data_IF_199946523997
#
_entry.id   IF_199946523997
#
_cell.length_a   1.000
_cell.length_b   1.000
_cell.length_c   1.000
_cell.angle_alpha   90.00
_cell.angle_beta   90.00
_cell.angle_gamma   90.00
#
_symmetry.space_group_name_H-M   'P 1'
#
loop_
_entity.id
_entity.type
_entity.pdbx_description
1 polymer ?
#
# COMPACT_ATOMS: atom_id res chain seq x y z
N UNK A 1 -30.88 -0.53 -12.31
CA UNK A 1 -30.24 -0.11 -13.71
C UNK A 1 -28.72 0.49 -13.23
N UNK A 2 -28.10 -0.04 -13.33
CA UNK A 2 -26.52 0.65 -13.24
C UNK A 2 -25.59 -0.92 -12.97
N UNK A 3 -25.18 -1.70 -13.99
CA UNK A 3 -24.45 -2.50 -13.85
C UNK A 3 -23.35 -2.15 -15.15
N UNK A 4 -22.18 -1.91 -14.49
CA UNK A 4 -20.97 -1.88 -16.03
C UNK A 4 -20.16 -0.54 -15.33
N UNK A 5 -19.25 -1.60 -14.49
CA UNK A 5 -17.54 -0.75 -14.29
C UNK A 5 -16.98 -1.74 -13.36
N UNK A 6 -17.11 -3.34 -13.75
CA UNK A 6 -15.94 -3.95 -12.98
C UNK A 6 -15.50 -4.71 -14.13
N UNK A 7 -14.57 -4.24 -15.23
CA UNK A 7 -13.86 -5.23 -16.14
C UNK A 7 -12.74 -4.02 -17.05
N UNK A 8 -11.65 -3.99 -15.79
CA UNK A 8 -10.20 -3.39 -16.39
C UNK A 8 -9.50 -3.74 -15.16
N UNK A 9 -9.39 -5.18 -14.80
CA UNK A 9 -7.89 -5.54 -14.27
C UNK A 9 -7.74 -7.07 -14.57
N UNK A 10 -7.79 -7.62 -15.26
CA UNK A 10 -7.30 -8.89 -15.81
C UNK A 10 -7.16 -9.03 -17.73
N UNK A 11 -5.57 -8.67 -17.68
CA UNK A 11 -5.06 -9.06 -19.11
C UNK A 11 -3.84 -8.58 -18.84
N UNK A 12 -2.85 -9.27 -18.30
CA UNK A 12 -1.05 -9.15 -18.92
C UNK A 12 -0.27 -10.46 -18.09
N UNK A 13 -0.71 -11.26 -18.08
CA UNK A 13 0.36 -12.95 -18.02
C UNK A 13 -0.24 -13.87 -18.67
N UNK A 14 0.38 -14.15 -19.93
CA UNK A 14 0.74 -15.03 -20.81
C UNK A 14 0.81 -15.31 -22.29
N UNK A 15 1.75 -15.80 -22.44
CA UNK A 15 2.67 -16.25 -23.94
C UNK A 15 3.97 -15.55 -24.56
N UNK A 16 4.78 -16.42 -23.75
CA UNK A 16 6.00 -17.15 -25.21
C UNK A 16 6.47 -18.25 -24.87
N UNK A 17 5.69 -18.82 -25.62
CA UNK A 17 6.19 -20.40 -26.30
C UNK A 17 6.10 -20.27 -27.94
N UNK A 18 7.08 -20.50 -28.28
CA UNK A 18 7.27 -20.62 -30.12
C UNK A 18 8.23 -21.57 -30.06
N UNK A 19 7.51 -23.05 -30.85
CA UNK A 19 8.19 -23.99 -31.27
C UNK A 19 8.48 -23.59 -32.49
N UNK A 20 9.69 -23.98 -32.96
CA UNK A 20 10.15 -24.06 -34.48
C UNK A 20 10.26 -25.23 -35.37
N UNK A 21 9.80 -26.65 -35.78
CA UNK A 21 9.66 -27.28 -35.98
C UNK A 21 9.58 -27.30 -38.40
N UNK A 22 10.39 -28.17 -38.56
CA UNK A 22 10.52 -28.76 -39.59
C UNK A 22 11.29 -27.57 -40.76
N UNK A 23 12.55 -28.69 -41.32
CA UNK A 23 12.36 -30.04 -41.99
C UNK A 23 12.61 -29.68 -43.58
N UNK A 24 13.53 -30.65 -44.15
CA UNK A 24 13.20 -30.78 -45.62
C UNK A 24 14.90 -30.68 -45.91
N UNK A 25 15.00 -32.09 -46.92
CA UNK A 25 16.38 -32.03 -47.38
C UNK A 25 16.86 -32.03 -48.89
N UNK A 26 17.45 -31.73 -49.63
CA UNK A 26 17.98 -31.81 -51.03
C UNK A 26 19.69 -31.65 -50.77
N UNK A 27 20.20 -32.21 -51.34
CA UNK A 27 20.07 -33.40 -52.84
C UNK A 27 21.85 -33.29 -53.30
N UNK A 28 22.33 -34.59 -53.65
CA UNK A 28 23.64 -34.66 -53.92
C UNK A 28 24.14 -34.06 -55.31
N UNK A 29 25.58 -33.88 -55.35
CA UNK A 29 26.39 -32.89 -56.88
C UNK A 29 27.68 -33.68 -56.61
N UNK A 30 27.61 -34.47 -57.16
CA UNK A 30 28.61 -34.99 -57.92
C UNK A 30 30.73 -34.42 -57.71
N UNK A 31 31.28 -34.69 -57.89
CA UNK A 31 32.70 -34.53 -57.52
C UNK A 31 33.20 -34.53 -59.20
N UNK A 32 34.10 -33.56 -58.80
CA UNK A 32 35.36 -33.77 -60.17
C UNK A 32 36.83 -33.51 -59.07
N UNK A 33 37.72 -34.99 -59.53
CA UNK A 33 38.95 -34.79 -58.95
C UNK A 33 40.00 -33.84 -60.05
N UNK A 34 40.93 -33.03 -59.01
CA UNK A 34 41.70 -32.96 -59.43
C UNK A 34 43.01 -32.90 -58.79
N UNK A 35 44.22 -33.61 -59.07
CA UNK A 35 45.49 -33.79 -58.42
C UNK A 35 46.35 -32.77 -58.81
N UNK A 36 47.07 -31.88 -58.06
CA UNK A 36 48.36 -31.34 -58.33
C UNK A 36 48.94 -30.81 -57.03
N UNK A 37 50.19 -31.75 -56.77
CA UNK A 37 51.05 -31.13 -56.45
C UNK A 37 51.42 -30.17 -55.33
N UNK A 38 51.62 -30.54 -54.18
CA UNK A 38 53.06 -29.98 -53.22
C UNK A 38 53.44 -29.03 -53.32
N UNK A 39 53.94 -27.66 -52.75
CA UNK A 39 54.02 -26.42 -52.32
C UNK A 39 53.54 -25.59 -50.96
N UNK A 40 52.66 -26.35 -50.27
CA UNK A 40 51.54 -25.32 -48.98
C UNK A 40 52.33 -25.91 -47.99
N UNK A 41 53.54 -26.65 -47.28
CA UNK A 41 53.61 -27.00 -45.75
C UNK A 41 54.18 -25.89 -45.07
N UNK A 42 55.35 -24.93 -45.78
CA UNK A 42 55.45 -24.08 -44.95
C UNK A 42 54.88 -22.90 -44.58
N UNK A 43 54.00 -22.26 -45.32
CA UNK A 43 53.34 -20.95 -45.15
C UNK A 43 52.27 -21.29 -43.96
N UNK A 44 51.74 -22.92 -43.83
CA UNK A 44 50.13 -23.11 -43.10
C UNK A 44 50.15 -23.19 -41.84
N UNK A 45 51.87 -23.48 -41.53
CA UNK A 45 52.46 -23.16 -39.56
C UNK A 45 52.82 -22.00 -39.11
N UNK A 46 53.05 -20.95 -39.95
CA UNK A 46 53.12 -19.51 -39.37
C UNK A 46 51.77 -18.57 -39.15
N UNK A 47 50.76 -19.32 -40.34
CA UNK A 47 49.43 -18.36 -40.40
C UNK A 47 48.43 -18.74 -39.25
N UNK A 48 48.66 -20.48 -38.54
CA UNK A 48 47.77 -20.89 -37.55
C UNK A 48 48.26 -20.23 -36.11
N UNK A 49 49.72 -19.87 -36.02
CA UNK A 49 50.33 -19.45 -34.82
C UNK A 49 49.73 -17.90 -34.57
N UNK A 50 49.75 -17.52 -35.58
CA UNK A 50 49.58 -16.11 -35.59
C UNK A 50 47.98 -15.87 -35.22
N UNK A 51 46.87 -16.39 -36.29
CA UNK A 51 45.41 -16.61 -36.04
C UNK A 51 45.33 -17.13 -34.41
N UNK A 52 46.25 -18.11 -34.15
CA UNK A 52 45.94 -19.25 -32.80
C UNK A 52 46.22 -17.88 -31.75
N UNK A 53 47.13 -16.78 -31.68
CA UNK A 53 47.54 -15.30 -31.16
C UNK A 53 46.39 -14.85 -31.03
N UNK A 54 45.90 -14.43 -32.15
CA UNK A 54 44.72 -13.23 -32.68
C UNK A 54 43.48 -13.85 -32.01
N UNK A 55 42.96 -14.94 -31.95
CA UNK A 55 41.46 -15.48 -31.17
C UNK A 55 41.82 -15.26 -29.90
N UNK A 56 42.84 -16.07 -29.40
CA UNK A 56 43.80 -15.53 -27.66
C UNK A 56 43.00 -14.79 -27.28
N UNK A 57 43.50 -13.36 -28.15
CA UNK A 57 43.49 -11.91 -27.14
C UNK A 57 42.00 -11.44 -28.28
N UNK A 58 41.20 -12.26 -28.58
CA UNK A 58 39.34 -11.54 -28.54
C UNK A 58 38.69 -11.64 -27.93
N UNK A 59 39.42 -13.29 -26.90
CA UNK A 59 38.49 -13.66 -25.34
C UNK A 59 39.06 -13.30 -24.35
N UNK A 60 39.52 -11.76 -24.19
CA UNK A 60 39.58 -11.09 -23.17
C UNK A 60 38.11 -10.42 -23.67
N UNK A 61 37.21 -10.93 -23.25
CA UNK A 61 35.55 -10.45 -23.14
C UNK A 61 35.82 -9.24 -21.36
N UNK A 62 35.96 -8.02 -21.72
CA UNK A 62 35.79 -7.05 -20.70
C UNK A 62 34.12 -8.05 -20.14
N UNK A 63 34.49 -8.75 -19.16
CA UNK A 63 34.04 -9.08 -18.03
C UNK A 63 34.00 -7.80 -17.16
N UNK A 64 33.00 -6.85 -18.05
CA UNK A 64 32.45 -5.40 -16.96
C UNK A 64 31.64 -5.78 -16.01
N UNK A 65 32.56 -6.26 -14.76
CA UNK A 65 31.95 -6.38 -13.46
C UNK A 65 31.16 -5.26 -13.23
N UNK A 66 29.95 -6.33 -12.98
CA UNK A 66 28.50 -5.16 -13.33
C UNK A 66 28.79 -4.30 -11.36
N UNK A 67 28.86 -3.00 -11.55
CA UNK A 67 29.02 -2.81 -10.23
C UNK A 67 27.89 -3.71 -9.17
N UNK A 68 28.23 -3.60 -8.27
CA UNK A 68 27.40 -4.38 -7.35
C UNK A 68 26.52 -3.66 -7.13
N UNK A 69 25.02 -3.88 -6.67
CA UNK A 69 23.90 -3.52 -6.35
C UNK A 69 23.83 -3.13 -5.14
N UNK A 70 23.32 -2.41 -4.15
CA UNK A 70 23.26 -2.35 -2.57
C UNK A 70 21.62 -2.53 -2.74
N UNK A 71 20.71 -3.25 -1.75
CA UNK A 71 19.60 -2.98 -1.74
C UNK A 71 19.27 -1.57 -1.08
N UNK A 72 18.16 -0.69 -1.35
CA UNK A 72 17.09 -0.02 -1.07
C UNK A 72 16.53 -0.11 -0.24
N UNK A 73 16.85 0.02 1.54
CA UNK A 73 16.21 -0.23 2.61
C UNK A 73 15.00 0.78 2.95
N UNK A 74 13.97 0.41 3.05
CA UNK A 74 12.76 1.73 3.07
C UNK A 74 12.50 1.52 4.35
N UNK A 75 12.71 -0.13 5.09
CA UNK A 75 11.76 0.07 6.23
C UNK A 75 12.04 -1.49 6.74
N UNK A 76 11.26 -1.79 8.14
CA UNK A 76 11.24 -3.42 8.34
C UNK A 76 10.11 -4.21 8.06
N UNK A 77 9.78 -5.00 8.07
CA UNK A 77 8.78 -6.20 7.96
C UNK A 77 8.89 -7.42 8.90
N UNK A 78 7.81 -7.45 9.72
CA UNK A 78 7.58 -8.62 10.79
C UNK A 78 6.22 -9.21 10.05
N UNK A 79 5.97 -10.61 11.29
CA UNK A 79 4.59 -11.13 11.09
C UNK A 79 4.19 -11.62 12.75
N UNK A 80 3.24 -11.29 12.77
CA UNK A 80 2.78 -11.81 14.39
C UNK A 80 1.59 -13.21 13.49
N UNK A 81 1.75 -14.22 14.52
CA UNK A 81 0.03 -15.39 14.58
C UNK A 81 -0.77 -14.43 15.46
N UNK A 82 -1.39 -14.04 14.87
CA UNK A 82 -2.80 -13.63 15.60
C UNK A 82 -3.62 -14.31 16.26
N UNK A 83 -3.63 -14.90 17.40
CA UNK A 83 -4.66 -15.07 18.09
C UNK A 83 -6.44 -14.88 17.67
N UNK A 84 -6.36 -13.62 18.01
CA UNK A 84 -7.70 -12.83 17.67
C UNK A 84 -8.21 -13.40 16.43
N UNK A 85 -7.42 -13.00 15.44
CA UNK A 85 -7.49 -13.74 13.85
C UNK A 85 -7.66 -14.84 13.71
N UNK A 86 -6.90 -16.01 14.08
CA UNK A 86 -6.28 -17.00 14.23
C UNK A 86 -5.45 -17.04 12.61
N UNK A 87 -4.88 -16.08 12.04
CA UNK A 87 -3.94 -15.86 10.97
C UNK A 87 -2.76 -15.47 10.93
N UNK A 88 -1.82 -15.49 10.47
CA UNK A 88 -0.61 -14.87 10.53
C UNK A 88 -0.65 -13.03 9.62
N UNK A 89 -0.35 -12.50 10.20
CA UNK A 89 -0.58 -10.51 9.87
C UNK A 89 1.11 -10.25 9.64
N UNK A 90 0.92 -10.34 8.20
CA UNK A 90 2.57 -9.01 7.89
C UNK A 90 2.56 -7.51 7.91
N UNK A 91 3.42 -7.26 8.69
CA UNK A 91 3.21 -5.88 9.27
C UNK A 91 4.55 -5.26 8.80
N UNK A 92 4.34 -3.36 8.42
CA UNK A 92 5.23 -3.03 7.23
C UNK A 92 5.60 -1.86 8.06
N UNK A 93 6.58 -1.71 8.87
CA UNK A 93 7.35 -0.66 9.55
C UNK A 93 7.76 0.22 9.06
N UNK A 94 8.17 1.98 8.78
CA UNK A 94 9.03 3.05 8.64
C UNK A 94 8.95 3.47 9.73
N UNK A 95 10.10 4.20 10.12
CA UNK A 95 11.20 5.11 11.33
C UNK A 95 11.71 6.09 10.40
N UNK A 96 11.08 7.13 10.00
CA UNK A 96 11.38 8.34 9.49
C UNK A 96 13.40 8.48 10.17
N UNK A 97 14.34 8.95 9.19
CA UNK A 97 15.18 8.79 8.97
C UNK A 97 15.56 10.41 10.62
N UNK A 98 16.60 9.99 11.17
CA UNK A 98 17.10 10.94 12.26
C UNK A 98 16.19 10.65 13.08
N UNK A 99 15.07 10.17 13.19
CA UNK A 99 14.47 9.93 14.75
C UNK A 99 14.23 8.70 15.50
N UNK A 100 15.60 7.51 15.56
CA UNK A 100 15.66 6.66 15.72
C UNK A 100 15.46 6.66 17.59
N UNK A 101 16.47 7.49 17.86
CA UNK A 101 16.48 7.89 19.42
C UNK A 101 15.40 8.53 20.46
N UNK A 102 14.11 9.12 19.40
CA UNK A 102 13.19 9.02 19.77
C UNK A 102 12.19 8.75 20.53
N UNK A 103 11.38 8.94 21.46
CA UNK A 103 9.97 8.42 21.38
C UNK A 103 9.43 8.78 20.59
N UNK A 104 8.33 8.24 19.51
CA UNK A 104 7.68 8.76 18.40
C UNK A 104 6.02 8.27 18.52
N UNK A 105 5.15 9.19 18.12
CA UNK A 105 4.09 8.41 18.08
C UNK A 105 4.06 7.55 16.77
N UNK A 106 2.39 7.21 16.76
CA UNK A 106 2.34 5.83 15.71
C UNK A 106 1.50 6.22 14.88
N UNK A 107 1.22 6.02 13.13
CA UNK A 107 0.57 6.64 12.54
C UNK A 107 0.31 4.78 11.59
N UNK A 108 -0.89 4.44 12.17
CA UNK A 108 -1.60 2.58 11.45
C UNK A 108 -2.34 3.22 10.10
N UNK A 109 -1.86 2.21 9.47
CA UNK A 109 -2.96 2.39 8.38
C UNK A 109 -2.78 0.78 7.85
N UNK A 110 -4.12 0.92 7.81
CA UNK A 110 -4.46 -0.72 6.46
C UNK A 110 -4.39 -0.51 5.04
N UNK A 111 -4.56 -1.66 4.51
CA UNK A 111 -4.20 -1.89 3.17
C UNK A 111 -2.43 -1.19 3.23
N UNK A 112 -1.35 -1.36 4.06
CA UNK A 112 -0.42 -1.30 4.13
C UNK A 112 0.60 -2.32 3.95
N UNK A 113 0.51 -3.17 2.81
CA UNK A 113 1.14 -4.37 2.24
C UNK A 113 2.18 -3.44 1.34
N UNK A 114 3.72 -3.93 0.81
CA UNK A 114 4.43 -3.58 -0.02
C UNK A 114 3.85 -2.64 -1.59
N UNK A 115 2.71 -3.84 -2.10
CA UNK A 115 2.01 -3.89 -2.99
C UNK A 115 0.64 -3.04 -2.84
N UNK A 116 0.60 -2.48 -2.04
CA UNK A 116 -0.47 -1.63 -1.33
C UNK A 116 -0.06 -0.39 -1.49
N UNK A 117 -0.70 0.44 -0.17
CA UNK A 117 -0.50 2.25 -0.54
C UNK A 117 0.98 2.18 0.85
N UNK A 118 1.89 1.10 1.40
CA UNK A 118 2.88 1.28 2.37
C UNK A 118 3.78 2.54 1.84
N UNK A 119 3.84 2.39 0.47
CA UNK A 119 4.80 3.02 -0.73
C UNK A 119 4.92 4.56 -0.24
N UNK A 120 3.65 4.82 -0.69
CA UNK A 120 2.60 6.01 -1.00
C UNK A 120 3.01 6.88 0.10
N UNK A 121 2.30 6.04 1.48
CA UNK A 121 1.85 7.12 2.87
C UNK A 121 3.44 7.22 3.45
N UNK A 122 4.75 6.30 3.33
CA UNK A 122 5.86 6.32 3.77
C UNK A 122 6.67 7.24 3.08
N UNK A 123 6.54 7.67 1.30
CA UNK A 123 7.32 8.78 0.87
C UNK A 123 6.54 9.74 1.40
N UNK A 124 5.15 9.89 1.63
CA UNK A 124 4.52 11.15 2.25
C UNK A 124 5.47 11.82 3.50
N UNK A 125 5.02 10.68 3.98
CA UNK A 125 5.91 10.90 5.50
C UNK A 125 7.48 11.87 5.46
N UNK A 126 8.02 11.01 4.58
CA UNK A 126 9.66 11.09 4.15
C UNK A 126 9.80 12.57 3.78
N UNK A 127 8.67 13.30 2.71
CA UNK A 127 9.09 14.35 2.66
C UNK A 127 8.41 15.27 3.50
N UNK A 128 7.85 15.39 4.35
CA UNK A 128 6.61 16.07 5.24
C UNK A 128 7.56 16.07 5.95
N UNK A 129 8.13 15.31 6.58
CA UNK A 129 9.13 15.09 7.91
C UNK A 129 10.70 16.24 7.34
N UNK A 130 10.89 15.69 6.55
CA UNK A 130 12.28 16.19 6.22
C UNK A 130 12.20 17.91 5.93
N UNK A 131 10.56 18.15 5.42
CA UNK A 131 10.36 20.17 5.14
C UNK A 131 9.67 20.47 6.47
N UNK A 132 9.79 19.77 7.49
CA UNK A 132 9.02 20.09 8.82
C UNK A 132 7.86 20.73 8.87
N UNK A 133 6.67 20.38 7.58
CA UNK A 133 5.71 20.14 8.03
C UNK A 133 4.66 19.27 8.39
N UNK A 134 5.28 17.98 8.99
CA UNK A 134 4.63 17.25 9.46
C UNK A 134 6.04 16.70 11.03
N UNK A 135 5.46 16.35 11.95
CA UNK A 135 6.23 15.88 12.96
C UNK A 135 6.38 14.43 12.42
N UNK A 136 7.54 13.59 13.05
CA UNK A 136 8.08 12.22 12.79
C UNK A 136 6.84 11.61 13.46
N UNK A 137 6.04 10.26 12.98
CA UNK A 137 5.35 9.43 13.11
C UNK A 137 6.39 7.93 12.48
N UNK A 138 6.40 7.30 13.87
CA UNK A 138 6.37 5.30 13.08
C UNK A 138 4.93 4.99 12.14
N UNK A 139 5.28 4.37 10.95
CA UNK A 139 4.32 4.33 10.40
C UNK A 139 4.30 2.76 10.32
N UNK A 140 3.08 2.27 10.53
CA UNK A 140 2.85 1.19 10.83
C UNK A 140 2.12 0.25 9.94
N UNK A 141 2.37 -0.09 8.83
CA UNK A 141 1.22 -0.60 7.47
C UNK A 141 0.97 -2.13 8.16
N UNK A 142 -0.69 -2.40 7.97
CA UNK A 142 -1.33 -3.79 8.36
C UNK A 142 -1.11 -4.38 6.85
N UNK A 143 -0.88 -5.02 6.23
CA UNK A 143 -1.08 -5.85 4.49
C UNK A 143 -2.33 -6.88 4.95
N UNK A 144 -3.19 -6.34 3.79
CA UNK A 144 -4.15 -7.52 3.68
C UNK A 144 -4.17 -9.07 3.91
N UNK A 145 -4.85 -9.46 4.28
CA UNK A 145 -5.71 -10.98 3.82
C UNK A 145 -6.88 -11.17 3.72
N UNK A 146 -7.48 -10.92 3.96
CA UNK A 146 -9.05 -10.31 3.80
C UNK A 146 -9.60 -9.16 4.08
N UNK A 147 -9.13 -8.09 3.22
CA UNK A 147 -9.64 -6.85 2.99
C UNK A 147 -10.62 -6.68 3.51
N UNK A 148 -11.55 -7.57 2.43
CA UNK A 148 -12.88 -6.96 2.86
C UNK A 148 -13.65 -7.37 4.29
N UNK A 149 -13.65 -8.81 4.71
CA UNK A 149 -13.96 -9.34 5.82
C UNK A 149 -13.07 -7.98 6.90
N UNK A 150 -11.99 -7.61 6.94
CA UNK A 150 -11.55 -6.95 7.99
C UNK A 150 -12.07 -5.55 7.81
N UNK A 151 -12.06 -4.80 6.90
CA UNK A 151 -12.42 -3.41 6.67
C UNK A 151 -13.87 -3.14 6.85
N UNK A 152 -14.99 -3.82 6.79
CA UNK A 152 -16.29 -3.67 7.03
C UNK A 152 -16.65 -4.13 8.19
N UNK A 153 -18.07 -3.16 8.76
CA UNK A 153 -18.95 -3.82 9.41
C UNK A 153 -19.87 -5.20 9.34
N UNK A 154 -20.55 -5.09 9.95
CA UNK A 154 -22.24 -6.28 10.10
C UNK A 154 -22.62 -5.52 8.65
N UNK A 155 -23.35 -6.40 7.66
CA UNK A 155 -24.49 -5.72 6.98
C UNK A 155 -25.42 -6.27 6.69
N UNK A 156 -26.48 -6.26 6.48
CA UNK A 156 -27.65 -6.69 6.16
C UNK A 156 -28.29 -6.84 5.23
N UNK A 157 -27.36 -5.23 4.04
CA UNK A 157 -27.87 -5.38 2.66
C UNK A 157 -27.15 -6.71 1.84
N UNK A 158 -28.05 -7.48 1.07
CA UNK A 158 -27.78 -8.42 0.59
C UNK A 158 -26.75 -8.41 -0.79
N UNK A 159 -26.52 -7.13 -1.32
CA UNK A 159 -25.64 -6.83 -2.22
C UNK A 159 -24.33 -6.48 -1.96
N UNK A 160 -23.96 -5.95 -0.40
CA UNK A 160 -22.96 -5.86 0.43
C UNK A 160 -22.49 -7.43 0.28
N UNK A 161 -23.46 -8.10 0.71
CA UNK A 161 -22.94 -10.03 1.18
C UNK A 161 -22.03 -10.08 -0.18
N UNK A 162 -22.77 -9.44 -1.44
CA UNK A 162 -22.10 -10.85 -2.83
C UNK A 162 -20.62 -10.02 -3.00
N UNK A 163 -20.26 -8.64 -2.18
CA UNK A 163 -18.56 -8.43 -2.84
C UNK A 163 -17.49 -9.18 -2.39
N UNK A 164 -17.71 -10.13 -1.24
CA UNK A 164 -16.73 -10.97 -0.88
C UNK A 164 -17.43 -12.30 0.18
N UNK A 165 -16.70 -13.05 -0.30
CA UNK A 165 -17.19 -14.64 1.07
C UNK A 165 -17.43 -14.40 2.40
N UNK A 166 -16.41 -13.37 3.08
CA UNK A 166 -16.21 -13.02 4.07
C UNK A 166 -16.67 -11.70 4.50
N UNK A 167 -17.69 -10.78 4.65
CA UNK A 167 -17.86 -9.55 5.33
C UNK A 167 -17.84 -9.27 6.84
N UNK A 168 -17.86 -7.86 7.48
CA UNK A 168 -18.51 -7.52 8.80
C UNK A 168 -17.69 -8.36 9.87
N UNK A 169 -16.34 -8.28 9.77
CA UNK A 169 -15.06 -8.86 10.88
C UNK A 169 -14.50 -7.73 11.40
N UNK A 170 -14.93 -6.42 11.25
CA UNK A 170 -14.34 -5.09 11.26
C UNK A 170 -13.84 -4.85 12.77
N UNK A 171 -14.96 -5.59 13.82
CA UNK A 171 -14.68 -5.40 15.33
C UNK A 171 -13.82 -6.03 15.97
N UNK A 172 -13.27 -7.54 15.12
CA UNK A 172 -12.40 -8.51 15.65
C UNK A 172 -11.43 -7.92 14.81
N UNK A 173 -11.26 -6.69 13.82
CA UNK A 173 -9.75 -6.40 13.34
C UNK A 173 -9.37 -5.47 14.40
N UNK A 174 -10.32 -4.40 14.82
CA UNK A 174 -9.68 -3.93 15.92
C UNK A 174 -9.32 -4.01 17.40
N UNK A 175 -9.93 -5.51 17.64
CA UNK A 175 -9.45 -6.07 18.87
C UNK A 175 -8.03 -6.51 18.46
N UNK A 176 -7.86 -7.64 17.44
CA UNK A 176 -5.89 -7.20 16.78
C UNK A 176 -5.64 -6.04 17.09
N UNK A 177 -5.58 -4.89 16.62
CA UNK A 177 -5.11 -4.22 16.55
C UNK A 177 -4.60 -4.05 17.94
N UNK A 178 -6.25 -3.82 18.80
CA UNK A 178 -5.81 -3.25 20.24
C UNK A 178 -4.66 -3.88 21.53
N UNK A 179 -5.01 -5.53 21.01
CA UNK A 179 -4.75 -6.18 21.51
C UNK A 179 -3.27 -6.96 21.33
N UNK A 180 -3.08 -6.96 20.29
CA UNK A 180 -1.71 -7.57 19.38
C UNK A 180 -0.90 -6.91 18.58
N UNK A 181 -1.12 -5.76 17.84
CA UNK A 181 -0.29 -4.99 16.88
C UNK A 181 0.04 -3.88 18.36
N UNK A 182 -0.56 -3.18 18.11
CA UNK A 182 -0.43 -1.76 19.55
C UNK A 182 0.84 -2.32 20.52
N UNK A 183 0.51 -3.41 21.07
CA UNK A 183 2.00 -4.03 22.33
C UNK A 183 2.89 -4.63 21.53
N UNK A 184 2.63 -5.63 20.37
CA UNK A 184 3.90 -5.18 19.51
C UNK A 184 5.14 -4.43 18.87
N UNK A 185 4.04 -3.41 18.86
CA UNK A 185 4.63 -2.01 18.16
C UNK A 185 5.76 -1.55 19.58
N UNK A 186 4.89 -1.68 20.68
CA UNK A 186 5.51 -0.88 21.65
C UNK A 186 6.85 -1.43 22.33
N UNK A 187 6.97 -2.74 22.09
CA UNK A 187 7.95 -3.54 22.53
C UNK A 187 9.25 -3.66 21.76
N UNK A 188 8.80 -3.53 20.13
CA UNK A 188 9.85 -3.11 19.50
C UNK A 188 10.68 -1.48 19.00
N UNK A 189 9.99 -0.64 19.17
CA UNK A 189 10.03 0.80 18.44
C UNK A 189 9.39 1.57 19.84
N UNK A 190 10.26 2.18 19.80
CA UNK A 190 10.63 3.50 21.03
C UNK A 190 8.97 4.46 20.79
N UNK A 191 8.11 4.37 21.23
CA UNK A 191 6.52 4.48 20.68
C UNK A 191 6.51 5.52 21.79
N UNK A 192 5.33 6.83 21.46
CA UNK A 192 4.77 7.70 22.40
C UNK A 192 3.19 6.93 22.67
N UNK A 193 2.08 6.88 23.64
CA UNK A 193 0.89 6.86 24.01
C UNK A 193 0.25 7.54 22.75
N UNK A 194 0.36 8.26 22.12
CA UNK A 194 -0.27 9.34 20.68
C UNK A 194 -0.33 8.55 20.05
N UNK A 195 -1.68 7.93 18.88
CA UNK A 195 -2.07 7.07 17.80
C UNK A 195 -2.77 7.79 17.20
N UNK A 196 -2.64 7.80 15.85
CA UNK A 196 -3.30 7.73 14.47
C UNK A 196 -3.40 6.64 13.76
N UNK A 197 -4.79 6.83 12.85
CA UNK A 197 -4.74 5.89 12.08
C UNK A 197 -5.30 6.79 10.45
N UNK A 198 -4.94 6.24 9.40
CA UNK A 198 -5.41 6.78 8.17
C UNK A 198 -5.72 5.53 7.26
N UNK A 199 -6.56 5.66 6.17
CA UNK A 199 -7.25 4.61 5.16
C UNK A 199 -7.85 5.48 4.06
N UNK A 200 -8.31 4.72 3.27
CA UNK A 200 -8.95 5.06 2.00
C UNK A 200 -10.04 4.40 1.62
N UNK A 201 -10.62 4.49 0.80
CA UNK A 201 -12.26 3.31 0.50
C UNK A 201 -12.56 3.09 1.68
N UNK A 202 -12.91 1.30 1.77
CA UNK A 202 -12.98 0.62 2.88
C UNK A 202 -12.31 0.92 4.01
N UNK A 203 -10.83 0.92 3.72
CA UNK A 203 -9.69 1.61 5.05
C UNK A 203 -10.34 2.72 5.33
N UNK A 204 -11.02 3.73 4.85
CA UNK A 204 -11.51 5.21 5.20
C UNK A 204 -12.95 4.47 5.92
N UNK A 205 -13.70 3.95 5.52
CA UNK A 205 -14.70 3.15 6.26
C UNK A 205 -14.45 2.71 7.60
N UNK A 206 -13.43 1.88 7.59
CA UNK A 206 -13.12 1.32 8.87
C UNK A 206 -12.18 2.42 9.90
N UNK A 207 -11.64 3.54 9.32
CA UNK A 207 -11.16 4.30 10.08
C UNK A 207 -12.52 5.49 11.04
N UNK A 208 -13.84 5.57 9.86
CA UNK A 208 -14.57 6.03 10.35
C UNK A 208 -15.70 5.34 11.60
N UNK A 209 -15.85 3.75 10.92
CA UNK A 209 -16.39 2.98 11.93
C UNK A 209 -15.68 2.99 13.45
N UNK A 210 -13.93 3.09 12.78
CA UNK A 210 -13.60 3.02 14.71
C UNK A 210 -14.09 4.37 15.71
N UNK A 211 -14.16 5.15 14.84
CA UNK A 211 -13.98 6.55 15.34
C UNK A 211 -15.40 6.47 16.23
N UNK A 212 -16.45 5.98 15.58
CA UNK A 212 -18.05 6.13 15.76
C UNK A 212 -18.22 4.89 17.07
N UNK A 213 -17.55 4.32 16.62
CA UNK A 213 -17.81 2.70 17.80
C UNK A 213 -16.79 2.72 18.85
N UNK A 214 -15.73 2.90 18.36
CA UNK A 214 -14.52 2.49 19.10
C UNK A 214 -13.77 3.81 19.61
N UNK A 215 -13.97 4.76 19.95
CA UNK A 215 -13.05 5.99 19.48
C UNK A 215 -11.93 6.08 20.23
N UNK A 216 -11.87 5.24 21.59
CA UNK A 216 -10.82 5.43 22.45
C UNK A 216 -9.60 4.32 22.14
N UNK A 217 -9.71 3.81 20.52
CA UNK A 217 -8.77 3.15 20.00
C UNK A 217 -7.34 3.78 19.30
N UNK A 218 -7.71 5.21 19.05
CA UNK A 218 -6.98 6.11 18.09
C UNK A 218 -6.68 7.34 19.32
N UNK A 219 -6.15 8.58 18.73
CA UNK A 219 -6.00 9.89 19.04
C UNK A 219 -6.85 10.36 17.65
N UNK A 220 -6.39 10.55 16.68
CA UNK A 220 -6.50 11.07 15.46
C UNK A 220 -6.74 9.39 14.30
N UNK A 221 -7.78 10.24 13.34
CA UNK A 221 -8.69 9.78 12.52
C UNK A 221 -8.43 10.40 11.55
N UNK A 222 -8.08 9.87 10.26
CA UNK A 222 -7.86 10.11 9.05
C UNK A 222 -8.75 9.49 8.13
N UNK A 223 -9.91 9.80 7.14
CA UNK A 223 -10.75 8.99 6.33
C UNK A 223 -10.95 9.90 4.92
N UNK A 224 -10.16 8.89 3.63
CA UNK A 224 -10.28 9.45 2.86
C UNK A 224 -10.91 8.57 1.97
N UNK A 225 -12.19 9.11 1.02
CA UNK A 225 -13.01 8.99 0.39
C UNK A 225 -13.83 7.87 1.03
N UNK A 226 -14.48 7.65 2.28
CA UNK A 226 -14.90 6.20 2.63
C UNK A 226 -15.78 5.73 2.13
N UNK A 227 -15.71 4.51 2.00
CA UNK A 227 -16.86 3.24 2.00
C UNK A 227 -18.18 3.69 2.56
N UNK A 228 -18.74 5.07 2.63
CA UNK A 228 -19.79 5.44 3.25
C UNK A 228 -21.53 4.09 3.40
N UNK A 229 -20.98 3.92 1.82
CA UNK A 229 -22.73 3.55 1.25
C UNK A 229 -22.91 2.27 2.12
N UNK A 230 -21.60 1.62 3.06
CA UNK A 230 -22.02 0.13 3.32
C UNK A 230 -23.33 0.32 4.31
N UNK A 231 -24.11 -1.08 4.17
CA UNK A 231 -24.60 -0.95 4.70
C UNK A 231 -26.20 -0.25 4.60
N UNK A 232 -26.45 0.58 3.47
CA UNK A 232 -27.20 1.90 3.65
C UNK A 232 -26.70 2.75 4.41
N UNK A 233 -25.75 2.77 4.19
CA UNK A 233 -25.41 4.38 5.06
C UNK A 233 -25.67 4.45 6.44
N UNK A 234 -25.71 3.19 7.05
CA UNK A 234 -26.29 3.17 8.53
C UNK A 234 -25.13 3.25 9.69
N UNK A 235 -24.02 3.46 9.54
CA UNK A 235 -23.26 4.12 10.22
C UNK A 235 -22.80 5.56 10.03
N UNK A 236 -23.47 6.06 9.42
CA UNK A 236 -23.40 7.64 9.21
C UNK A 236 -24.87 7.89 10.06
N UNK A 237 -25.89 7.36 9.70
CA UNK A 237 -27.27 7.49 10.04
C UNK A 237 -27.49 7.66 11.50
N UNK A 238 -27.13 6.63 12.17
CA UNK A 238 -26.40 6.19 13.37
C UNK A 238 -25.72 7.55 14.11
N UNK A 239 -25.19 7.87 13.35
CA UNK A 239 -23.48 9.09 14.11
C UNK A 239 -23.69 9.60 15.35
N UNK A 240 -25.40 10.11 15.08
CA UNK A 240 -25.95 10.96 16.43
C UNK A 240 -25.51 10.43 18.09
N UNK A 241 -26.09 9.43 17.78
CA UNK A 241 -26.29 8.38 18.68
C UNK A 241 -24.82 7.72 19.21
N UNK A 242 -23.82 7.66 18.28
CA UNK A 242 -22.42 7.43 18.90
C UNK A 242 -22.04 8.40 19.56
N UNK A 243 -22.09 9.55 18.97
CA UNK A 243 -21.41 10.76 19.32
C UNK A 243 -21.53 11.24 20.23
N UNK A 244 -23.01 10.75 20.83
CA UNK A 244 -23.43 10.80 22.55
C UNK A 244 -22.58 10.37 23.64
N UNK A 245 -21.51 9.04 23.67
CA UNK A 245 -21.07 8.14 24.08
C UNK A 245 -19.47 9.45 24.31
N UNK A 246 -19.02 9.27 25.34
CA UNK A 246 -17.81 10.29 25.70
C UNK A 246 -16.71 9.10 25.44
N UNK A 247 -15.62 9.82 24.78
CA UNK A 247 -14.41 9.22 24.60
C UNK A 247 -13.37 9.96 25.48
N UNK A 248 -12.37 9.11 25.91
CA UNK A 248 -10.82 9.27 27.49
C UNK A 248 -10.39 10.42 25.88
N UNK A 249 -10.57 12.18 26.94
CA UNK A 249 -8.90 12.36 25.89
C UNK A 249 -9.36 13.30 24.89
N UNK A 250 -8.87 14.28 24.13
CA UNK A 250 -9.32 14.94 22.83
C UNK A 250 -8.99 14.12 21.41
N UNK A 251 -10.09 14.09 20.77
CA UNK A 251 -9.91 12.92 19.38
C UNK A 251 -10.42 13.78 18.23
N UNK A 252 -9.37 13.59 17.26
CA UNK A 252 -9.33 14.80 15.96
C UNK A 252 -9.81 13.94 15.23
N UNK A 253 -10.81 14.02 14.26
CA UNK A 253 -11.77 13.59 12.56
C UNK A 253 -11.35 14.39 11.65
N UNK A 254 -10.02 13.94 10.62
CA UNK A 254 -10.76 14.50 9.16
C UNK A 254 -11.07 13.82 8.31
N UNK A 255 -11.93 14.38 7.45
CA UNK A 255 -12.06 14.19 6.26
C UNK A 255 -12.56 13.89 5.15
N UNK A 256 -12.33 13.15 4.18
CA UNK A 256 -12.73 13.43 2.87
C UNK A 256 -13.66 12.89 1.97
N UNK A 257 -14.38 13.51 0.76
CA UNK A 257 -14.95 13.26 0.12
C UNK A 257 -14.33 13.40 -1.88
N UNK A 258 -14.79 12.47 -2.53
CA UNK A 258 -14.06 13.23 -4.18
C UNK A 258 -15.28 13.56 -4.60
N UNK A 259 -15.23 13.34 -6.03
CA UNK A 259 -16.42 13.75 -6.96
C UNK A 259 -17.99 13.13 -6.65
N UNK A 260 -17.83 11.79 -6.12
CA UNK A 260 -19.10 10.39 -6.03
C UNK A 260 -19.90 11.53 -4.99
N UNK A 261 -21.13 11.53 -5.83
CA UNK A 261 -22.32 13.00 -5.15
C UNK A 261 -22.64 12.33 -3.94
N UNK A 262 -22.49 10.48 -4.42
CA UNK A 262 -23.56 9.65 -3.10
C UNK A 262 -22.63 9.92 -1.83
N UNK A 263 -21.57 9.24 -2.16
CA UNK A 263 -20.20 9.55 -1.00
C UNK A 263 -20.29 10.94 -0.51
N UNK A 264 -20.04 11.91 -1.04
CA UNK A 264 -20.13 13.51 -0.73
C UNK A 264 -21.02 13.81 0.05
N UNK A 265 -22.64 13.55 -0.22
CA UNK A 265 -23.87 13.69 0.14
C UNK A 265 -23.98 13.22 1.46
N UNK A 266 -23.90 11.93 1.62
CA UNK A 266 -23.78 10.63 3.16
C UNK A 266 -22.55 11.67 3.83
N UNK A 267 -21.33 12.05 3.65
CA UNK A 267 -20.40 12.72 4.49
C UNK A 267 -20.59 14.31 4.38
N UNK A 268 -21.51 14.87 4.26
CA UNK A 268 -22.45 16.18 4.21
C UNK A 268 -22.86 16.02 5.56
N UNK A 269 -24.40 14.63 5.72
CA UNK A 269 -24.65 14.61 6.77
C UNK A 269 -23.79 14.13 7.61
N UNK A 270 -23.06 13.68 8.27
CA UNK A 270 -22.11 13.19 8.93
C UNK A 270 -21.46 14.89 9.62
N UNK A 271 -20.70 15.44 8.73
CA UNK A 271 -20.44 16.81 8.91
C UNK A 271 -21.85 17.53 9.30
N UNK A 272 -23.05 17.46 9.20
CA UNK A 272 -23.87 18.41 9.87
C UNK A 272 -24.30 18.10 11.16
N UNK A 273 -24.28 16.33 11.52
CA UNK A 273 -24.26 15.64 12.34
C UNK A 273 -23.04 16.21 13.76
N UNK A 274 -21.73 16.35 12.86
CA UNK A 274 -20.88 16.68 13.76
C UNK A 274 -21.08 17.86 14.55
N UNK A 275 -21.21 18.66 13.53
CA UNK A 275 -21.40 19.91 14.16
C UNK A 275 -22.52 20.33 15.12
N UNK A 276 -23.66 19.61 15.20
CA UNK A 276 -24.62 19.67 16.61
C UNK A 276 -24.23 18.88 17.71
N UNK A 277 -23.19 17.77 17.60
CA UNK A 277 -23.18 16.67 18.64
C UNK A 277 -20.92 16.78 19.23
N UNK A 278 -20.26 17.59 18.73
CA UNK A 278 -19.24 17.77 18.41
C UNK A 278 -18.09 17.80 19.43
N UNK A 279 -19.20 18.08 21.10
CA UNK A 279 -18.26 18.29 22.04
C UNK A 279 -17.47 17.68 22.62
N UNK A 280 -15.69 18.05 22.83
CA UNK A 280 -14.75 18.10 22.86
C UNK A 280 -13.91 17.18 21.46
N UNK A 281 -14.34 17.07 20.08
CA UNK A 281 -14.25 16.41 19.18
C UNK A 281 -13.64 17.83 18.50
N UNK A 282 -12.40 17.61 17.91
CA UNK A 282 -11.55 18.57 16.69
C UNK A 282 -11.92 18.01 15.34
N UNK A 283 -12.46 18.58 14.69
CA UNK A 283 -12.80 17.53 13.08
C UNK A 283 -13.07 18.79 12.07
N UNK A 284 -12.60 17.87 10.84
CA UNK A 284 -12.31 18.86 9.37
C UNK A 284 -13.02 17.94 8.53
N UNK A 285 -13.71 18.62 7.44
CA UNK A 285 -14.17 17.48 6.49
C UNK A 285 -13.87 18.62 5.04
N UNK A 286 -12.82 17.81 4.17
CA UNK A 286 -12.78 18.32 3.16
C UNK A 286 -12.96 17.97 1.81
N UNK A 287 -14.08 18.29 1.27
CA UNK A 287 -14.56 18.09 -0.09
C UNK A 287 -13.98 18.24 -0.96
N UNK A 288 -13.27 17.09 -2.25
CA UNK A 288 -12.35 17.57 -2.98
C UNK A 288 -12.93 16.74 -4.34
N UNK A 289 -14.02 17.72 -5.04
CA UNK A 289 -14.81 17.40 -5.97
C UNK A 289 -14.25 17.92 -7.62
N UNK A 290 -13.21 17.79 -7.88
CA UNK A 290 -12.00 17.41 -8.64
C UNK A 290 -11.43 16.78 -8.79
N UNK A 291 -11.23 15.75 -7.57
CA UNK A 291 -10.36 14.54 -7.24
C UNK A 291 -11.36 13.34 -7.63
N UNK A 292 -11.39 11.91 -8.43
CA UNK A 292 -11.69 10.56 -8.44
C UNK A 292 -11.59 9.94 -7.16
N UNK A 293 -12.55 8.99 -7.03
CA UNK A 293 -11.95 7.66 -6.25
C UNK A 293 -10.63 7.41 -5.99
N UNK A 294 -10.19 7.31 -7.57
CA UNK A 294 -9.12 6.42 -7.82
C UNK A 294 -7.17 7.44 -7.62
N UNK A 295 -7.80 8.65 -7.49
CA UNK A 295 -6.76 9.48 -7.52
C UNK A 295 -6.87 10.55 -6.32
N UNK A 296 -7.73 10.59 -5.56
CA UNK A 296 -7.67 11.65 -4.23
C UNK A 296 -6.92 11.23 -2.91
N UNK A 297 -6.37 9.77 -2.91
CA UNK A 297 -5.37 9.42 -1.60
C UNK A 297 -4.70 9.96 -1.24
N UNK A 298 -3.94 10.40 -2.62
CA UNK A 298 -2.43 11.33 -2.67
C UNK A 298 -1.97 12.88 -2.27
N UNK A 299 -3.45 13.40 -2.49
CA UNK A 299 -3.90 15.16 -2.17
C UNK A 299 -4.29 15.28 -0.75
N UNK A 300 -5.16 14.48 -0.55
CA UNK A 300 -6.11 14.30 0.35
C UNK A 300 -5.18 13.73 1.94
N UNK A 301 -4.10 12.49 1.91
CA UNK A 301 -3.67 12.41 2.69
C UNK A 301 -2.38 13.38 3.11
N UNK A 302 -1.71 14.10 2.06
CA UNK A 302 -0.79 15.19 2.09
C UNK A 302 -1.22 16.52 2.74
N UNK A 303 -2.81 16.75 2.45
CA UNK A 303 -3.42 17.59 3.15
C UNK A 303 -4.34 17.37 4.79
N UNK A 304 -3.84 16.73 4.95
CA UNK A 304 -4.50 15.86 6.01
C UNK A 304 -3.50 15.78 7.22
N UNK A 305 -2.22 15.09 6.78
CA UNK A 305 -1.23 14.89 7.29
C UNK A 305 -0.70 16.46 7.99
N UNK A 306 -1.12 17.02 6.87
CA UNK A 306 -0.28 18.77 7.45
C UNK A 306 -1.21 19.75 8.20
N UNK A 307 -2.70 19.21 8.26
CA UNK A 307 -3.61 19.24 9.44
C UNK A 307 -3.70 18.55 11.08
N UNK A 308 -3.62 17.77 10.12
CA UNK A 308 -3.61 16.77 11.55
C UNK A 308 -2.20 16.21 12.91
N UNK A 309 -1.46 16.41 11.93
CA UNK A 309 0.20 15.42 12.08
C UNK A 309 1.07 16.91 12.14
N UNK A 310 0.83 18.13 11.89
CA UNK A 310 1.89 19.33 11.79
C UNK A 310 3.12 19.36 12.92
N UNK A 311 3.59 19.93 12.38
CA UNK A 311 5.07 20.23 13.72
C UNK A 311 4.57 21.54 14.33
N UNK A 312 3.83 22.43 14.12
CA UNK A 312 3.34 23.52 14.73
C UNK A 312 2.88 22.88 16.14
N UNK A 313 2.89 23.17 17.36
CA UNK A 313 2.48 23.52 18.27
C UNK A 313 0.86 23.86 18.29
N UNK A 314 0.09 23.09 18.51
CA UNK A 314 -0.98 23.06 18.71
C UNK A 314 -1.75 24.13 19.98
N UNK A 315 -1.58 25.61 19.88
CA UNK A 315 -1.51 26.47 20.62
C UNK A 315 -3.03 26.20 21.34
#
# INVERSE_FOLDING_TARGET
>A
MHVENNVLFRQLASSSTATHSGGGPVDAGRAKKYDGHSWLFEGMFMLRRVIGVLVAWSFVSLAQAATPSTPLVVGETFTIESKVLGELRRINVYVPPGSSDARLPVLYMPDGGIAEDFLHIAGLLQVSVGNDTVRPFVLVGIENTERRRDLTGPTQDDEDKKIAPRVGGSSVFREFIRKELMPEIAARYRVTQESAIVGESLAGLFVLETFLLDRDLFDIYIAVDPSVWWNDARLVHNAADSLRRRASGAKSLYFVSSEEKETAAILEQLAATLRANSAGISWHYEPMPTEKHSTIFHPAALKAFRVMLSSAKRE
#
